data_IF_656510711926
#
_entry.id   IF_656510711926
#
_cell.length_a   1.000
_cell.length_b   1.000
_cell.length_c   1.000
_cell.angle_alpha   90.00
_cell.angle_beta   90.00
_cell.angle_gamma   90.00
#
_symmetry.space_group_name_H-M   'P 1'
#
loop_
_entity.id
_entity.type
_entity.pdbx_description
1 polymer ?
#
# COMPACT_ATOMS: atom_id res chain seq x y z
N UNK A 1 1.70 14.66 9.70
CA UNK A 1 2.93 15.66 9.68
C UNK A 1 4.04 14.91 9.91
N UNK A 2 4.63 13.78 10.18
CA UNK A 2 5.93 13.57 9.86
C UNK A 2 6.85 13.69 8.43
N UNK A 3 5.89 12.54 7.72
CA UNK A 3 6.08 12.74 6.25
C UNK A 3 6.36 14.08 5.42
N UNK A 4 5.56 15.29 6.21
CA UNK A 4 5.60 16.65 5.48
C UNK A 4 6.91 17.37 6.04
N UNK A 5 7.41 16.86 7.33
CA UNK A 5 8.80 17.18 7.58
C UNK A 5 9.65 16.43 6.69
N UNK A 6 9.79 15.33 6.56
CA UNK A 6 10.94 14.51 5.80
C UNK A 6 10.86 15.25 4.35
N UNK A 7 9.93 16.05 4.11
CA UNK A 7 9.88 16.09 2.54
C UNK A 7 10.82 18.04 2.67
N UNK A 8 10.35 18.48 3.72
CA UNK A 8 10.20 20.17 3.64
C UNK A 8 11.82 20.66 4.36
N UNK A 9 12.40 19.99 5.67
CA UNK A 9 12.95 19.88 6.55
C UNK A 9 14.43 18.86 6.01
N UNK A 10 14.22 17.92 5.09
CA UNK A 10 15.38 16.50 4.67
C UNK A 10 15.37 16.62 3.20
N UNK A 11 14.87 17.85 2.42
CA UNK A 11 15.03 17.64 0.93
C UNK A 11 14.95 16.23 0.58
N UNK A 12 14.38 14.92 1.02
CA UNK A 12 13.91 13.52 0.67
C UNK A 12 14.24 13.78 -1.12
N UNK A 13 14.62 13.26 -1.62
CA UNK A 13 14.68 12.89 -2.90
C UNK A 13 13.16 11.42 -3.68
N UNK A 14 13.41 10.27 -2.72
CA UNK A 14 12.03 9.41 -3.06
C UNK A 14 11.56 8.91 -1.41
N UNK A 15 10.46 8.31 -1.53
CA UNK A 15 9.78 7.82 -0.50
C UNK A 15 9.79 6.23 -0.83
N UNK A 16 9.68 5.29 0.09
CA UNK A 16 9.71 4.25 0.12
C UNK A 16 9.11 3.79 1.49
N UNK A 17 8.09 3.40 1.41
CA UNK A 17 6.74 2.76 2.90
C UNK A 17 6.76 1.48 2.64
N UNK A 18 7.00 1.10 3.63
CA UNK A 18 7.00 -0.35 3.81
C UNK A 18 6.22 -0.70 5.06
N UNK A 19 5.22 -1.69 5.32
CA UNK A 19 4.61 -2.09 6.45
C UNK A 19 3.85 -3.52 5.90
N UNK A 20 2.43 -3.36 7.26
CA UNK A 20 1.78 -4.62 6.50
C UNK A 20 0.50 -4.77 5.87
N UNK A 21 -0.55 -5.13 5.37
CA UNK A 21 -1.58 -4.92 4.82
C UNK A 21 -2.43 -6.40 5.50
N UNK A 22 -4.07 -6.15 4.93
CA UNK A 22 -5.07 -7.29 4.96
C UNK A 22 -4.88 -7.56 3.41
N UNK A 23 -5.07 -8.49 3.20
CA UNK A 23 -5.22 -8.79 1.67
C UNK A 23 -6.19 -9.12 1.06
N UNK A 24 -6.84 -8.42 -0.19
CA UNK A 24 -7.63 -8.28 -0.74
C UNK A 24 -8.30 -9.65 -1.62
N UNK A 25 -7.04 -9.34 -2.83
CA UNK A 25 -6.93 -10.53 -3.89
C UNK A 25 -7.27 -12.17 -3.39
N UNK A 26 -8.38 -13.15 -4.31
CA UNK A 26 -8.19 -14.05 -4.29
C UNK A 26 -6.88 -15.26 -3.98
N UNK A 27 -6.45 -15.10 -4.75
CA UNK A 27 -4.84 -15.91 -4.36
C UNK A 27 -3.59 -15.12 -3.91
N UNK A 28 -4.31 -13.79 -2.90
CA UNK A 28 -3.46 -13.18 -1.65
C UNK A 28 -3.53 -13.85 -0.63
N UNK A 29 -2.29 -14.35 0.18
CA UNK A 29 -2.79 -14.96 1.43
C UNK A 29 -1.05 -14.56 2.27
N UNK A 30 -1.77 -14.44 3.53
CA UNK A 30 -0.86 -14.09 4.60
C UNK A 30 0.91 -14.41 4.16
N UNK A 31 1.63 -13.58 4.47
CA UNK A 31 2.71 -14.08 4.01
C UNK A 31 3.68 -13.25 2.68
N UNK A 32 2.17 -13.23 1.51
CA UNK A 32 2.28 -12.54 0.44
C UNK A 32 2.99 -11.47 0.59
N UNK A 33 3.96 -10.69 -0.47
CA UNK A 33 3.85 -9.16 -0.92
C UNK A 33 3.00 -8.44 -2.06
N UNK A 34 2.46 -7.14 -1.57
CA UNK A 34 2.15 -6.49 -2.51
C UNK A 34 2.33 -5.29 -2.74
N UNK A 35 3.29 -4.76 -4.02
CA UNK A 35 3.82 -3.67 -4.27
C UNK A 35 2.30 -2.68 -5.05
N UNK A 36 2.33 -1.55 -4.51
CA UNK A 36 1.57 -0.61 -5.15
C UNK A 36 1.97 -0.12 -6.84
N UNK A 37 0.99 -0.21 -7.35
CA UNK A 37 1.05 0.86 -8.69
C UNK A 37 0.29 2.21 -8.76
N UNK A 38 -0.72 2.30 -7.91
CA UNK A 38 -1.01 3.27 -7.25
C UNK A 38 -2.06 3.10 -6.02
N UNK A 39 -2.27 4.21 -5.24
CA UNK A 39 -2.80 3.93 -4.43
C UNK A 39 -4.15 5.27 -4.20
N UNK A 40 -5.34 4.77 -3.52
CA UNK A 40 -6.95 5.44 -3.25
C UNK A 40 -7.09 5.56 -1.75
N UNK A 41 -7.77 6.68 -1.53
CA UNK A 41 -8.22 6.61 -0.03
C UNK A 41 -9.83 5.98 -0.40
N UNK A 42 -9.83 5.26 -0.11
CA UNK A 42 -11.53 4.87 0.47
C UNK A 42 -12.48 5.25 0.83
N UNK A 43 -11.88 5.67 2.09
CA UNK A 43 -12.99 6.43 3.03
C UNK A 43 -13.34 7.75 3.01
N UNK A 44 -12.57 8.37 1.76
CA UNK A 44 -13.12 9.32 1.23
C UNK A 44 -14.02 9.43 0.38
N UNK A 45 -15.41 10.16 1.20
CA UNK A 45 -16.78 10.07 0.56
C UNK A 45 -17.76 11.39 0.38
N UNK A 46 -17.25 11.82 -0.88
CA UNK A 46 -18.07 13.43 -1.07
C UNK A 46 -19.33 12.92 -2.23
N UNK A 47 -19.54 11.85 -2.51
CA UNK A 47 -20.54 11.41 -3.37
C UNK A 47 -21.83 12.27 -3.02
N UNK A 48 -22.27 12.82 -2.17
CA UNK A 48 -23.34 13.59 -2.39
C UNK A 48 -23.44 15.00 -2.76
N UNK A 49 -21.76 15.41 -3.42
CA UNK A 49 -21.62 16.40 -4.22
C UNK A 49 -21.03 16.20 -5.36
N UNK A 50 -21.45 14.79 -5.96
CA UNK A 50 -21.27 13.85 -7.38
C UNK A 50 -20.13 13.02 -7.74
N UNK A 51 -18.74 13.77 -6.97
CA UNK A 51 -17.85 12.90 -6.80
C UNK A 51 -17.95 11.60 -6.80
N UNK A 52 -16.94 10.76 -8.00
CA UNK A 52 -16.94 9.35 -7.10
C UNK A 52 -16.38 9.30 -5.55
N UNK A 53 -16.88 7.81 -4.96
CA UNK A 53 -16.40 7.44 -4.02
C UNK A 53 -14.57 7.18 -4.07
N UNK A 54 -13.84 7.55 -2.75
CA UNK A 54 -12.33 7.88 -3.00
C UNK A 54 -11.86 9.12 -3.82
N UNK A 55 -12.63 9.65 -4.32
CA UNK A 55 -12.00 10.79 -5.05
C UNK A 55 -11.61 12.45 -4.02
N UNK A 56 -10.17 12.65 -3.48
CA UNK A 56 -10.05 13.93 -2.70
C UNK A 56 -11.04 15.03 -3.65
N UNK A 57 -11.84 15.69 -2.84
CA UNK A 57 -12.47 16.89 -3.64
C UNK A 57 -11.29 17.98 -3.74
N UNK A 58 -11.02 18.26 -5.37
CA UNK A 58 -10.36 19.61 -5.84
C UNK A 58 -9.14 19.15 -6.35
N UNK A 59 -8.82 17.92 -6.14
CA UNK A 59 -7.81 16.75 -6.93
C UNK A 59 -7.91 16.54 -8.48
N UNK A 60 -6.78 16.76 -8.91
CA UNK A 60 -7.14 16.92 -10.30
C UNK A 60 -6.83 14.73 -10.98
N UNK A 61 -6.53 14.16 -9.57
CA UNK A 61 -6.62 12.53 -9.90
C UNK A 61 -7.20 12.16 -8.91
N UNK A 62 -7.40 10.61 -9.39
CA UNK A 62 -8.59 9.54 -8.35
C UNK A 62 -7.36 8.99 -7.87
N UNK A 63 -6.84 8.20 -8.21
CA UNK A 63 -5.07 8.06 -7.61
C UNK A 63 -3.93 8.31 -7.77
N UNK A 64 -3.40 7.75 -6.58
CA UNK A 64 -1.83 8.60 -6.65
C UNK A 64 -0.63 7.18 -7.05
N UNK A 65 -0.08 7.50 -8.60
CA UNK A 65 0.68 6.92 -9.07
C UNK A 65 2.67 6.42 -8.39
N UNK A 66 2.81 5.46 -8.53
CA UNK A 66 3.55 4.85 -7.50
C UNK A 66 4.88 5.61 -8.76
N UNK A 67 6.39 5.48 -8.54
CA UNK A 67 6.89 6.00 -9.22
C UNK A 67 7.38 4.55 -10.16
N UNK A 68 7.76 4.56 -11.23
CA UNK A 68 7.83 3.46 -11.76
C UNK A 68 8.78 2.50 -12.33
N UNK A 69 10.00 3.49 -11.83
CA UNK A 69 11.47 2.78 -11.52
C UNK A 69 11.50 2.46 -9.74
N UNK A 70 11.02 3.15 -8.95
CA UNK A 70 10.60 2.45 -7.42
C UNK A 70 10.04 1.24 -7.92
N UNK A 71 9.17 0.97 -8.13
CA UNK A 71 8.14 0.20 -8.37
C UNK A 71 8.95 -1.50 -9.00
N UNK A 72 9.80 -1.21 -10.23
CA UNK A 72 10.67 -2.17 -11.03
C UNK A 72 11.73 -2.24 -9.86
N UNK A 73 12.23 -1.40 -9.40
CA UNK A 73 13.49 -2.09 -8.02
C UNK A 73 13.03 -2.38 -6.99
N UNK A 74 11.78 -2.36 -6.47
CA UNK A 74 10.78 -3.29 -5.28
C UNK A 74 10.51 -4.79 -6.20
N UNK A 75 9.85 -5.01 -7.42
CA UNK A 75 9.69 -6.45 -8.38
C UNK A 75 11.41 -6.80 -8.46
N UNK A 76 12.12 -6.24 -8.78
CA UNK A 76 13.70 -6.77 -8.53
C UNK A 76 14.14 -7.31 -7.31
N UNK A 77 14.15 -6.40 -6.32
CA UNK A 77 14.09 -7.00 -4.72
C UNK A 77 13.04 -8.40 -4.70
N UNK A 78 11.94 -8.52 -4.89
CA UNK A 78 11.29 -9.17 -4.70
C UNK A 78 11.43 -10.28 -5.38
N UNK A 79 11.88 -10.63 -6.59
CA UNK A 79 12.34 -11.27 -7.18
C UNK A 79 13.72 -12.56 -6.36
N UNK A 80 14.49 -11.70 -5.82
CA UNK A 80 15.42 -12.64 -5.04
C UNK A 80 15.07 -13.38 -3.79
N UNK A 81 13.79 -13.40 -3.21
CA UNK A 81 13.65 -14.11 -2.52
C UNK A 81 12.34 -15.49 -3.07
N UNK A 82 12.53 -16.35 -2.12
CA UNK A 82 11.99 -17.70 -2.35
C UNK A 82 10.73 -18.04 -1.55
N UNK A 83 10.52 -17.12 -0.43
CA UNK A 83 9.95 -17.23 1.04
C UNK A 83 8.23 -16.65 0.82
N UNK A 84 8.26 -16.13 -0.42
CA UNK A 84 6.88 -15.48 -0.31
C UNK A 84 6.78 -14.78 -2.18
N UNK A 85 4.99 -15.36 -2.24
CA UNK A 85 5.26 -14.71 -3.72
C UNK A 85 4.75 -12.99 -3.49
N UNK A 86 4.95 -12.42 -5.20
CA UNK A 86 4.81 -11.01 -5.27
C UNK A 86 3.63 -10.09 -5.97
N UNK A 87 2.96 -9.75 -5.85
CA UNK A 87 1.77 -9.26 -6.63
C UNK A 87 2.10 -7.45 -6.57
N UNK A 88 1.24 -7.00 -7.88
CA UNK A 88 1.40 -5.43 -8.20
C UNK A 88 0.21 -5.50 -8.31
N UNK A 89 -0.45 -3.90 -7.73
CA UNK A 89 -1.51 -3.32 -8.40
C UNK A 89 -2.49 -2.77 -7.49
N UNK A 90 -3.22 -1.97 -7.52
CA UNK A 90 -3.97 -1.28 -6.39
C UNK A 90 -3.48 -1.89 -4.91
N UNK A 91 -3.54 -0.75 -4.12
CA UNK A 91 -3.67 -1.05 -2.47
C UNK A 91 -4.63 0.75 -1.84
N UNK A 92 -5.27 0.29 -1.01
CA UNK A 92 -6.51 1.18 -0.58
C UNK A 92 -6.20 1.45 1.14
N UNK A 93 -6.18 2.39 1.22
CA UNK A 93 -6.38 3.05 2.58
C UNK A 93 -7.30 3.43 2.88
N UNK A 94 -7.32 3.98 4.59
CA UNK A 94 -8.66 4.28 4.84
C UNK A 94 -8.74 3.99 6.66
N UNK A 95 -9.30 5.13 7.67
CA UNK A 95 -8.81 4.93 8.97
C UNK A 95 -10.06 3.52 9.66
N UNK A 96 -9.51 2.63 9.00
CA UNK A 96 -10.65 1.41 9.39
C UNK A 96 -9.67 0.15 9.38
N UNK A 97 -9.32 -0.64 10.09
CA UNK A 97 -9.13 -2.30 10.54
C UNK A 97 -10.14 -2.93 9.68
N UNK A 98 -10.03 -3.21 8.41
CA UNK A 98 -10.88 -3.74 7.69
C UNK A 98 -10.91 -5.40 8.52
N UNK A 99 -11.89 -5.95 8.55
CA UNK A 99 -12.22 -7.03 9.02
C UNK A 99 -13.61 -8.07 8.63
N UNK A 100 -13.96 -7.37 7.77
CA UNK A 100 -15.31 -7.68 7.44
C UNK A 100 -15.48 -8.63 5.94
N UNK A 101 -16.28 -9.45 5.53
CA UNK A 101 -16.21 -10.06 4.18
C UNK A 101 -16.70 -9.26 3.55
N UNK A 102 -17.94 -8.28 4.05
CA UNK A 102 -18.58 -7.17 3.23
C UNK A 102 -18.45 -6.22 2.80
N UNK A 103 -17.04 -5.97 3.47
CA UNK A 103 -16.10 -4.31 3.32
C UNK A 103 -15.11 -5.00 2.11
N UNK A 104 -14.61 -6.30 2.11
CA UNK A 104 -13.47 -6.56 1.45
C UNK A 104 -14.38 -6.58 -0.05
N UNK A 105 -15.06 -7.31 0.19
CA UNK A 105 -15.66 -7.31 -1.45
C UNK A 105 -15.80 -6.48 -1.98
N UNK A 106 -16.58 -5.37 -1.19
CA UNK A 106 -16.89 -3.96 -2.20
C UNK A 106 -15.66 -2.79 -2.38
N UNK A 107 -14.60 -3.33 -1.46
CA UNK A 107 -13.25 -2.62 -1.97
C UNK A 107 -12.49 -3.57 -3.22
N UNK A 108 -12.56 -4.99 -2.95
CA UNK A 108 -12.43 -5.48 -4.10
C UNK A 108 -13.27 -5.33 -5.54
N UNK A 109 -14.48 -5.03 -5.72
CA UNK A 109 -15.52 -4.34 -6.24
C UNK A 109 -15.19 -3.09 -6.79
N UNK A 110 -15.16 -1.86 -5.54
CA UNK A 110 -15.18 -1.05 -6.13
C UNK A 110 -13.99 0.01 -6.78
N UNK A 111 -12.99 -0.90 -6.31
CA UNK A 111 -11.47 -0.29 -6.27
C UNK A 111 -10.69 -1.03 -6.96
N UNK A 112 -10.67 -2.30 -6.92
CA UNK A 112 -10.23 -3.86 -7.55
C UNK A 112 -8.59 -3.40 -7.22
N UNK A 113 -8.87 -3.56 -5.67
CA UNK A 113 -8.04 -3.09 -4.74
C UNK A 113 -7.30 -4.65 -4.65
N UNK A 114 -6.19 -4.89 -4.55
CA UNK A 114 -4.83 -6.38 -3.97
C UNK A 114 -5.27 -6.16 -2.45
N UNK A 115 -4.87 -4.95 -1.72
CA UNK A 115 -4.68 -4.59 -0.14
C UNK A 115 -5.18 -3.21 0.12
N UNK A 116 -5.59 -3.75 1.17
CA UNK A 116 -5.92 -2.39 2.23
C UNK A 116 -5.60 -2.95 3.50
N UNK A 117 -4.63 -1.39 3.81
CA UNK A 117 -4.23 -0.94 5.06
C UNK A 117 -4.36 0.72 5.07
N UNK A 118 -3.73 1.65 6.08
CA UNK A 118 -4.55 2.54 7.05
C UNK A 118 -3.08 3.67 6.75
N UNK A 119 -2.36 3.90 6.19
CA UNK A 119 -1.55 5.27 6.12
C UNK A 119 -1.04 5.59 4.25
N UNK A 120 -0.79 4.16 3.40
CA UNK A 120 -0.14 4.29 2.33
C UNK A 120 -0.36 5.12 1.10
N UNK A 121 -2.11 5.55 0.93
CA UNK A 121 -2.62 6.93 0.34
C UNK A 121 -2.30 8.16 0.98
N UNK A 122 -2.60 8.02 2.48
CA UNK A 122 -2.34 9.50 2.47
C UNK A 122 -0.60 9.94 2.36
N UNK A 123 0.38 9.05 2.98
CA UNK A 123 1.70 9.42 2.49
C UNK A 123 2.18 9.90 0.71
N UNK A 124 1.05 8.75 -0.29
CA UNK A 124 1.14 9.08 -1.09
C UNK A 124 0.72 10.43 -2.14
N UNK A 125 -0.22 10.93 -0.97
CA UNK A 125 -0.85 12.48 -1.67
C UNK A 125 0.12 13.60 -0.77
N UNK A 126 0.52 13.21 -0.02
CA UNK A 126 1.63 14.11 0.50
C UNK A 126 2.89 14.38 -0.51
N UNK A 127 3.56 12.77 -0.92
CA UNK A 127 4.17 13.00 -2.21
C UNK A 127 3.85 13.29 -3.55
N UNK A 128 2.79 12.89 -3.64
CA UNK A 128 2.28 13.48 -4.92
C UNK A 128 2.18 15.42 -5.30
N UNK A 129 1.41 15.83 -3.80
CA UNK A 129 1.19 17.70 -3.96
C UNK A 129 2.85 17.75 -3.28
N UNK A 130 3.99 17.27 -3.35
CA UNK A 130 5.06 18.13 -3.39
C UNK A 130 6.24 17.30 -4.70
N UNK A 131 5.59 16.55 -5.28
CA UNK A 131 6.52 16.04 -6.38
C UNK A 131 7.52 15.18 -6.41
N UNK A 132 7.28 14.16 -5.09
CA UNK A 132 8.38 13.11 -4.58
C UNK A 132 7.70 11.75 -4.99
N UNK A 133 8.99 11.18 -5.92
CA UNK A 133 8.84 9.94 -6.38
C UNK A 133 8.79 8.88 -5.10
N UNK A 134 7.65 8.12 -4.97
CA UNK A 134 7.40 7.05 -4.15
C UNK A 134 6.83 5.88 -4.52
N UNK A 135 7.36 4.90 -3.50
CA UNK A 135 6.11 3.52 -3.70
C UNK A 135 5.65 3.30 -2.42
N UNK A 136 5.20 2.07 -2.50
CA UNK A 136 4.08 1.77 -1.02
C UNK A 136 4.51 -0.03 -1.28
N UNK A 137 4.75 -0.51 -0.33
CA UNK A 137 4.95 -2.27 -0.12
C UNK A 137 4.59 -2.33 0.72
N UNK A 138 3.76 -3.91 1.06
CA UNK A 138 2.87 -4.49 1.95
C UNK A 138 2.97 -5.67 1.38
N UNK A 139 3.60 -6.21 3.30
CA UNK A 139 3.32 -7.77 3.34
C UNK A 139 1.68 -8.02 4.25
N UNK A 140 1.51 -9.03 3.33
CA UNK A 140 0.41 -9.80 4.00
C UNK A 140 0.05 -9.89 5.28
N UNK A 141 -0.32 -9.52 6.26
CA UNK A 141 -0.05 -9.82 7.88
C UNK A 141 -1.63 -10.30 7.66
N UNK A 142 -3.04 -10.42 7.29
CA UNK A 142 -4.24 -11.40 7.63
C UNK A 142 -4.72 -11.21 6.31
N UNK A 143 -5.76 -12.22 6.19
CA UNK A 143 -6.81 -12.29 5.50
C UNK A 143 -7.71 -12.39 5.60
N UNK A 144 -8.93 -11.45 5.48
CA UNK A 144 -10.26 -11.38 6.39
C UNK A 144 -11.79 -11.95 6.06
N UNK A 145 -11.09 -13.01 5.35
CA UNK A 145 -11.45 -14.18 4.54
C UNK A 145 -11.66 -15.53 5.70
N UNK A 146 -10.50 -14.98 6.34
CA UNK A 146 -10.10 -15.95 7.55
C UNK A 146 -10.06 -16.14 8.54
N UNK A 147 -10.40 -15.06 9.25
CA UNK A 147 -10.42 -14.32 10.91
C UNK A 147 -9.08 -13.60 11.36
N UNK A 148 -9.50 -12.54 10.30
CA UNK A 148 -7.98 -11.53 10.31
C UNK A 148 -7.34 -11.23 11.48
N UNK A 149 -8.08 -11.33 12.71
CA UNK A 149 -7.45 -10.87 14.04
C UNK A 149 -6.07 -11.70 14.25
N UNK A 150 -6.58 -13.05 14.16
CA UNK A 150 -5.47 -14.14 14.91
C UNK A 150 -4.26 -14.45 13.92
N UNK A 151 -4.57 -13.91 12.54
CA UNK A 151 -3.15 -13.97 11.74
C UNK A 151 -2.10 -12.89 12.00
N UNK A 152 -3.09 -11.66 12.15
CA UNK A 152 -2.76 -10.61 12.05
C UNK A 152 -1.01 -10.53 12.79
N UNK A 153 -1.19 -11.30 14.46
CA UNK A 153 -0.55 -11.43 15.27
C UNK A 153 0.58 -12.12 15.09
N UNK A 154 0.20 -13.64 14.05
CA UNK A 154 0.60 -14.63 14.02
C UNK A 154 1.44 -13.93 12.72
N UNK A 155 1.12 -13.50 11.62
CA UNK A 155 2.33 -13.05 10.45
C UNK A 155 2.92 -11.56 10.49
N UNK A 156 2.81 -10.96 11.70
CA UNK A 156 3.15 -9.72 11.66
C UNK A 156 4.66 -9.69 11.62
N UNK A 157 5.56 -10.57 12.32
CA UNK A 157 6.87 -11.23 12.39
C UNK A 157 7.64 -11.28 11.13
N UNK A 158 6.73 -12.21 10.42
CA UNK A 158 6.95 -12.52 8.93
C UNK A 158 6.85 -11.29 8.09
N UNK A 159 6.18 -10.27 8.06
CA UNK A 159 5.71 -9.31 7.09
C UNK A 159 6.80 -7.96 7.63
N UNK A 160 7.87 -7.99 9.32
CA UNK A 160 8.98 -7.46 9.16
C UNK A 160 10.13 -7.69 8.89
N UNK A 161 10.43 -9.12 8.75
CA UNK A 161 11.35 -9.99 8.16
C UNK A 161 11.00 -9.52 6.37
N UNK A 162 10.28 -9.88 5.58
CA UNK A 162 10.12 -9.73 4.36
C UNK A 162 10.18 -8.17 3.97
N UNK A 163 9.81 -7.06 4.48
CA UNK A 163 9.68 -5.75 4.55
C UNK A 163 11.18 -5.01 4.76
N UNK A 164 11.86 -6.06 5.76
CA UNK A 164 13.18 -5.66 5.47
C UNK A 164 14.54 -6.23 4.88
N UNK A 165 13.96 -7.64 4.59
CA UNK A 165 14.62 -7.68 3.35
C UNK A 165 14.12 -7.18 1.94
N UNK A 166 13.41 -6.73 1.73
CA UNK A 166 12.99 -6.10 0.45
C UNK A 166 13.80 -4.80 0.32
N UNK A 167 13.36 -3.68 1.51
CA UNK A 167 14.06 -2.37 1.49
C UNK A 167 15.39 -2.33 1.80
N UNK A 168 16.00 -3.53 2.35
CA UNK A 168 17.65 -3.59 2.32
C UNK A 168 18.18 -3.73 0.63
N UNK A 169 17.36 -4.75 0.08
CA UNK A 169 17.60 -5.09 -1.44
C UNK A 169 17.73 -4.07 -1.84
N UNK A 170 16.22 -3.42 -2.59
CA UNK A 170 16.28 -2.08 -2.69
C UNK A 170 17.43 -1.27 -2.74
N UNK A 171 17.39 -0.83 -1.60
CA UNK A 171 18.60 0.00 -1.02
C UNK A 171 19.71 -0.02 -1.93
N UNK A 172 20.32 -1.43 -1.65
CA UNK A 172 21.73 -1.83 -2.70
C UNK A 172 21.22 -1.46 -3.85
N UNK A 173 20.44 -1.86 -4.92
CA UNK A 173 20.05 -1.35 -5.93
C UNK A 173 19.84 -0.08 -6.71
N UNK A 174 19.37 0.62 -5.47
CA UNK A 174 19.84 2.34 -6.14
C UNK A 174 20.66 3.24 -5.72
N UNK A 175 21.71 2.62 -5.62
CA UNK A 175 22.77 3.19 -5.09
C UNK A 175 23.97 3.15 -6.67
#
# INVERSE_FOLDING_TARGET
>A
ALFRSLVSEYNVSSVINVGVAGGIGKDIFPGDVVIAENLVQYDMDTTAFGDPVGQIPRMDTFDFKCDEKLVETAKAACAEASDFKTFSGRIVSGDMFVASLDKIQWLEKEFQALACEMEGASIAHVCYLNNIPFVVIRSISDNANNGAHMDFEKFTPIGVKNSTFILKTMLNKLQ
#
